data_IF_833816922353
#
_entry.id   IF_833816922353
#
_cell.length_a   1.000
_cell.length_b   1.000
_cell.length_c   1.000
_cell.angle_alpha   90.00
_cell.angle_beta   90.00
_cell.angle_gamma   90.00
#
_symmetry.space_group_name_H-M   'P 1'
#
loop_
_entity.id
_entity.type
_entity.pdbx_description
1 polymer ?
#
# COMPACT_ATOMS: atom_id res chain seq x y z
N UNK A 1 -2.70 1.16 -1.06
CA UNK A 1 -2.39 0.94 -2.54
C UNK A 1 -2.87 -0.30 -2.45
N UNK A 2 -3.99 -0.97 -3.83
CA UNK A 2 -4.78 -1.83 -3.75
C UNK A 2 -4.40 -2.19 -5.22
N UNK A 3 -3.59 -3.11 -5.95
CA UNK A 3 -3.28 -4.49 -6.62
C UNK A 3 -4.63 -4.31 -7.63
N UNK A 4 -4.68 -4.03 -8.67
CA UNK A 4 -6.23 -4.04 -9.51
C UNK A 4 -6.06 -5.38 -10.19
N UNK A 5 -5.52 -6.23 -9.89
CA UNK A 5 -5.44 -7.60 -10.92
C UNK A 5 -5.51 -8.81 -9.13
N UNK A 6 -4.99 -8.61 -8.28
CA UNK A 6 -5.13 -9.51 -7.30
C UNK A 6 -6.18 -9.17 -6.42
N UNK A 7 -6.47 -7.88 -6.02
CA UNK A 7 -7.54 -7.37 -5.00
C UNK A 7 -5.83 -6.73 -3.73
N UNK A 8 -5.01 -7.22 -3.93
CA UNK A 8 -4.08 -6.75 -2.23
C UNK A 8 -3.57 -5.71 -2.30
N UNK A 9 -3.59 -5.66 -1.09
CA UNK A 9 -2.79 -4.35 -0.52
C UNK A 9 -1.15 -4.28 -0.34
N UNK A 10 -0.55 -2.72 -1.62
CA UNK A 10 1.18 -2.99 -1.61
C UNK A 10 1.10 -1.97 -0.10
N UNK A 11 2.34 -2.57 0.78
CA UNK A 11 3.04 -2.17 1.84
C UNK A 11 4.50 -2.50 1.83
N UNK A 12 5.12 -1.05 2.39
CA UNK A 12 6.45 -1.24 2.60
C UNK A 12 7.35 -2.40 3.67
N UNK A 13 7.87 -2.82 2.68
CA UNK A 13 8.82 -4.06 3.44
C UNK A 13 10.21 -3.47 3.61
N UNK A 14 10.80 -3.84 4.87
CA UNK A 14 11.92 -4.15 5.53
C UNK A 14 13.10 -4.00 4.28
N UNK A 15 14.14 -3.14 4.64
CA UNK A 15 14.81 -3.38 3.49
C UNK A 15 14.57 -2.03 1.69
N UNK A 16 13.61 -0.95 1.70
CA UNK A 16 13.25 -0.46 0.88
C UNK A 16 12.49 -1.93 -0.12
N UNK A 17 12.19 -2.65 0.21
CA UNK A 17 11.31 -3.68 -0.37
C UNK A 17 10.25 -3.44 -0.51
N UNK A 18 8.72 -4.22 -1.15
CA UNK A 18 7.65 -3.81 -1.38
C UNK A 18 6.93 -5.29 -1.27
N UNK A 19 5.76 -5.45 -0.19
CA UNK A 19 4.90 -6.49 -0.17
C UNK A 19 3.41 -6.12 -0.32
N UNK A 20 3.25 -7.53 -0.66
CA UNK A 20 1.22 -7.48 -0.96
C UNK A 20 0.79 -8.67 0.25
N UNK A 21 -0.53 -8.24 0.63
CA UNK A 21 -0.94 -9.05 1.32
C UNK A 21 -2.93 -8.37 1.41
N UNK A 22 -3.33 -9.38 2.20
CA UNK A 22 -4.77 -8.99 2.50
C UNK A 22 -4.90 -7.82 3.07
N UNK A 23 -6.12 -7.39 3.09
CA UNK A 23 -6.36 -5.57 3.77
C UNK A 23 -6.36 -5.97 5.03
N UNK A 24 -7.15 -7.16 5.37
CA UNK A 24 -6.62 -7.42 7.34
C UNK A 24 -5.39 -7.54 7.83
N UNK A 25 -4.45 -8.16 6.89
CA UNK A 25 -3.28 -8.04 7.82
C UNK A 25 -2.21 -6.61 7.46
N UNK A 26 -2.73 -5.96 6.76
CA UNK A 26 -2.21 -4.99 6.86
C UNK A 26 -2.47 -3.25 7.36
N UNK A 27 -4.16 -3.89 7.73
CA UNK A 27 -4.61 -2.93 8.90
C UNK A 27 -3.70 -2.18 9.95
N UNK A 28 -3.26 -3.61 10.78
CA UNK A 28 -2.49 -3.79 11.98
C UNK A 28 -0.87 -3.42 11.87
N UNK A 29 -0.98 -2.69 10.57
CA UNK A 29 0.94 -2.52 10.47
C UNK A 29 1.04 -1.10 11.25
N UNK A 30 2.32 -0.70 11.74
CA UNK A 30 2.65 0.29 12.06
C UNK A 30 3.14 1.30 10.95
N UNK A 31 3.05 3.13 11.11
CA UNK A 31 2.66 3.78 9.74
C UNK A 31 4.01 3.48 9.50
N UNK A 32 5.47 2.94 9.61
CA UNK A 32 6.76 2.82 9.04
C UNK A 32 6.23 1.71 7.53
N UNK A 33 5.34 1.12 8.11
CA UNK A 33 5.05 -0.05 6.75
C UNK A 33 4.17 0.62 5.76
N UNK A 34 2.93 1.81 5.79
CA UNK A 34 2.29 2.14 5.66
C UNK A 34 2.88 3.23 4.57
N UNK A 35 2.35 3.23 3.24
CA UNK A 35 2.71 5.10 2.27
C UNK A 35 2.24 6.07 2.76
N UNK A 36 2.91 7.20 2.63
CA UNK A 36 2.51 8.04 2.88
C UNK A 36 1.60 8.69 1.55
N UNK A 37 1.03 9.96 1.67
CA UNK A 37 -0.11 10.32 0.62
C UNK A 37 1.16 10.95 -0.46
N UNK A 38 2.29 11.69 0.55
CA UNK A 38 3.24 12.18 -0.73
C UNK A 38 4.00 11.10 -1.63
N UNK A 39 4.59 10.10 -0.97
CA UNK A 39 4.61 9.04 -1.71
C UNK A 39 3.92 8.40 -2.64
N UNK A 40 2.45 8.64 -2.78
CA UNK A 40 1.53 7.67 -3.22
C UNK A 40 1.84 9.11 -4.69
N UNK A 41 1.63 9.90 -3.90
CA UNK A 41 1.57 11.22 -5.25
C UNK A 41 2.56 10.91 -6.63
N UNK A 42 4.03 10.13 -6.03
CA UNK A 42 5.57 10.39 -6.88
C UNK A 42 4.89 8.82 -7.48
N UNK A 43 4.73 7.99 -7.00
CA UNK A 43 4.12 6.55 -7.69
C UNK A 43 3.76 6.44 -9.28
N UNK A 44 3.87 5.40 -9.48
CA UNK A 44 3.17 4.85 -11.37
C UNK A 44 2.28 3.87 -10.97
N UNK A 45 1.73 4.42 -10.70
CA UNK A 45 -0.07 3.87 -9.64
C UNK A 45 -0.63 2.98 -11.13
N UNK A 46 0.23 2.51 -12.32
CA UNK A 46 -0.64 2.02 -13.27
C UNK A 46 -1.89 0.59 -13.04
N UNK A 47 -0.90 0.06 -12.08
CA UNK A 47 -1.36 -1.33 -11.55
C UNK A 47 -2.10 -1.44 -10.65
N UNK A 48 -2.19 -0.28 -9.93
CA UNK A 48 -2.76 0.29 -8.34
C UNK A 48 -3.58 0.90 -8.55
N UNK A 49 -4.59 1.14 -7.31
CA UNK A 49 -6.07 2.29 -7.17
C UNK A 49 -5.51 2.76 -5.85
N UNK A 50 -5.97 3.80 -5.62
CA UNK A 50 -5.54 4.76 -4.12
C UNK A 50 -6.35 4.16 -3.82
N UNK A 51 -6.69 3.88 -2.39
CA UNK A 51 -8.10 3.46 -1.75
C UNK A 51 -7.75 4.92 -0.59
N UNK A 52 -8.83 5.57 -0.35
CA UNK A 52 -9.14 6.65 0.65
C UNK A 52 -9.48 6.11 1.82
N UNK A 53 -8.60 6.20 3.13
CA UNK A 53 -8.31 5.95 4.08
C UNK A 53 -9.49 6.59 5.29
N UNK A 54 -10.29 6.50 5.55
CA UNK A 54 -11.01 6.91 6.62
C UNK A 54 -10.54 7.32 7.70
N UNK A 55 -10.35 8.78 7.80
CA UNK A 55 -9.82 8.86 9.42
C UNK A 55 -10.18 8.18 10.57
#
# INVERSE_FOLDING_TARGET
>A
MKNKLTGFYLFKAFGGKYGEEFYRSTINLTDDFKFTQQEINGMEVGSYEQIEVEE
#
